data_IF_378719768190
#
_entry.id   IF_378719768190
#
_cell.length_a   1.000
_cell.length_b   1.000
_cell.length_c   1.000
_cell.angle_alpha   90.00
_cell.angle_beta   90.00
_cell.angle_gamma   90.00
#
_symmetry.space_group_name_H-M   'P 1'
#
loop_
_entity.id
_entity.type
_entity.pdbx_description
1 polymer ?
#
# COMPACT_ATOMS: atom_id res chain seq x y z
N UNK A 1 13.86 4.50 -10.88
CA UNK A 1 14.10 4.56 -10.38
C UNK A 1 12.55 3.44 -9.75
N UNK A 2 12.30 3.34 -9.45
CA UNK A 2 11.46 2.70 -9.46
C UNK A 2 11.65 2.12 -7.62
N UNK A 3 11.77 3.03 -6.63
CA UNK A 3 11.50 2.57 -5.58
C UNK A 3 10.26 2.71 -5.48
N UNK A 4 9.44 2.23 -5.45
CA UNK A 4 8.03 1.67 -5.41
C UNK A 4 8.02 -0.14 -6.22
N UNK A 5 9.22 -0.34 -5.97
CA UNK A 5 8.63 -2.12 -6.21
C UNK A 5 9.37 -2.78 -5.10
N UNK A 6 8.15 -3.13 -4.36
CA UNK A 6 7.93 -3.57 -2.83
C UNK A 6 7.82 -5.49 -2.92
N UNK A 7 7.55 -6.21 -4.10
CA UNK A 7 7.48 -7.06 -4.71
C UNK A 7 8.85 -8.19 -3.82
N UNK A 8 8.21 -9.13 -3.18
CA UNK A 8 9.29 -9.84 -2.17
C UNK A 8 10.12 -9.18 -1.02
N UNK A 9 9.54 -8.50 -0.58
CA UNK A 9 9.57 -7.71 0.83
C UNK A 9 8.88 -8.17 2.00
N UNK A 10 9.29 -8.73 3.00
CA UNK A 10 8.57 -8.91 4.18
C UNK A 10 7.59 -7.65 4.69
N UNK A 11 6.43 -7.94 5.87
CA UNK A 11 5.60 -6.68 6.06
C UNK A 11 6.66 -5.92 6.83
N UNK A 12 7.72 -6.34 7.28
CA UNK A 12 8.13 -5.89 8.40
C UNK A 12 9.24 -4.55 7.31
N UNK A 13 9.66 -4.90 6.61
CA UNK A 13 10.39 -4.04 5.27
C UNK A 13 9.82 -3.27 4.98
N UNK A 14 8.40 -3.76 4.48
CA UNK A 14 7.04 -2.44 3.47
C UNK A 14 6.99 -1.27 4.97
N UNK A 15 6.55 -1.91 6.29
CA UNK A 15 6.59 -0.72 7.37
C UNK A 15 7.85 0.03 7.31
N UNK A 16 9.10 -0.18 7.09
CA UNK A 16 10.31 0.39 7.37
C UNK A 16 10.08 1.19 6.05
N UNK A 17 9.95 0.69 4.85
CA UNK A 17 10.04 2.06 3.91
C UNK A 17 9.45 3.19 4.03
N UNK A 18 8.16 2.74 4.19
CA UNK A 18 7.00 3.29 3.88
C UNK A 18 6.37 4.13 5.64
N UNK A 19 6.69 3.84 6.11
CA UNK A 19 6.16 4.27 7.57
C UNK A 19 5.08 3.32 7.55
N UNK A 20 4.23 3.87 9.55
CA UNK A 20 3.43 3.23 9.45
C UNK A 20 1.92 3.99 9.26
N UNK A 21 1.89 4.19 8.21
CA UNK A 21 0.60 4.41 7.87
C UNK A 21 -0.67 3.75 7.06
N UNK A 22 -0.19 2.88 6.87
CA UNK A 22 -1.01 1.50 6.28
C UNK A 22 -2.26 1.23 7.21
N UNK A 23 -3.45 0.96 6.37
CA UNK A 23 -4.74 -0.02 6.90
C UNK A 23 -3.89 -1.02 6.74
N UNK A 24 -4.24 -2.27 7.73
CA UNK A 24 -3.77 -3.49 8.07
C UNK A 24 -5.08 -4.34 7.80
N UNK A 25 -6.01 -3.60 7.42
CA UNK A 25 -6.94 -4.87 7.40
C UNK A 25 -7.69 -4.95 6.28
N UNK A 26 -8.06 -6.11 5.55
CA UNK A 26 -7.66 -7.29 5.98
C UNK A 26 -6.15 -7.62 6.32
N UNK A 27 -5.57 -8.77 6.78
CA UNK A 27 -4.43 -8.63 6.76
C UNK A 27 -3.27 -8.88 5.84
N UNK A 28 -3.87 -9.65 5.07
CA UNK A 28 -3.21 -10.20 3.76
C UNK A 28 -3.26 -8.93 2.88
N UNK A 29 -3.98 -7.93 3.11
CA UNK A 29 -3.61 -7.10 1.80
C UNK A 29 -3.75 -5.54 2.60
N UNK A 30 -2.54 -4.68 2.58
CA UNK A 30 -2.55 -3.49 2.87
C UNK A 30 -3.00 -2.64 2.15
N UNK A 31 -3.30 -1.51 2.70
CA UNK A 31 -3.74 -0.09 2.05
C UNK A 31 -3.12 0.89 2.60
N UNK A 32 -2.27 1.77 1.61
CA UNK A 32 -1.43 3.08 2.17
C UNK A 32 -1.80 4.03 1.19
N UNK A 33 -2.60 5.37 1.72
CA UNK A 33 -3.06 6.43 0.92
C UNK A 33 -1.21 7.25 0.51
N UNK A 34 -1.36 7.00 -0.28
CA UNK A 34 0.15 8.00 -1.02
C UNK A 34 -0.25 9.03 -0.99
N UNK A 35 -1.20 9.70 -1.65
CA UNK A 35 -1.44 11.21 -1.82
C UNK A 35 -3.06 11.53 -1.49
N UNK A 36 -3.26 12.92 -1.47
CA UNK A 36 -4.16 13.08 -1.29
C UNK A 36 -4.36 14.64 -1.55
N UNK A 37 -5.76 14.36 -2.52
CA UNK A 37 -5.69 15.89 -3.32
C UNK A 37 -6.74 16.79 -2.54
N UNK A 38 -6.65 17.90 -2.85
CA UNK A 38 -7.52 19.10 -2.09
C UNK A 38 -8.88 18.41 -2.95
N UNK A 39 -9.34 17.86 -3.89
CA UNK A 39 -10.69 18.15 -4.62
C UNK A 39 -10.96 16.81 -4.41
N UNK A 40 -10.85 15.82 -3.46
CA UNK A 40 -11.42 14.58 -3.02
C UNK A 40 -10.77 13.39 -3.61
N UNK A 41 -9.82 13.99 -4.57
CA UNK A 41 -8.95 12.68 -5.46
C UNK A 41 -8.03 11.62 -4.44
N UNK A 42 -7.88 10.51 -3.91
CA UNK A 42 -6.15 10.18 -3.83
C UNK A 42 -5.63 8.89 -4.11
N UNK A 43 -4.57 8.64 -4.06
CA UNK A 43 -3.89 7.64 -4.66
C UNK A 43 -3.94 6.26 -3.48
N UNK A 44 -4.34 5.57 -3.46
CA UNK A 44 -3.66 4.18 -2.73
C UNK A 44 -3.28 3.12 -3.18
N UNK A 45 -2.30 3.09 -2.21
CA UNK A 45 -1.12 1.16 -2.53
C UNK A 45 -1.90 0.41 -2.21
N UNK A 46 -2.18 -0.70 -2.76
CA UNK A 46 -2.55 -1.88 -2.47
C UNK A 46 -1.80 -2.91 -2.16
N UNK A 47 -1.75 -3.03 -1.24
CA UNK A 47 -0.11 -4.79 -1.33
C UNK A 47 -0.92 -5.73 -0.85
N UNK A 48 -0.46 -6.71 -1.61
CA UNK A 48 -0.73 -8.40 -1.03
C UNK A 48 0.22 -9.17 -0.67
N UNK A 49 -0.06 -9.60 0.03
CA UNK A 49 0.82 -10.87 0.77
C UNK A 49 0.66 -11.92 0.43
N UNK A 50 1.12 -13.10 0.70
CA UNK A 50 1.18 -14.30 0.69
C UNK A 50 0.98 -14.56 2.36
N UNK A 51 1.15 -16.25 2.66
CA UNK A 51 0.80 -16.40 3.61
C UNK A 51 1.87 -16.91 4.48
N UNK A 52 3.53 -16.30 3.88
CA UNK A 52 4.42 -16.36 4.64
C UNK A 52 4.90 -14.79 4.92
N UNK A 53 3.98 -14.03 4.43
CA UNK A 53 3.82 -12.53 4.44
C UNK A 53 4.89 -11.69 3.71
N UNK A 54 5.09 -12.44 2.89
CA UNK A 54 5.87 -11.53 1.69
C UNK A 54 5.20 -10.75 0.34
N UNK A 55 5.38 -10.03 -0.13
CA UNK A 55 4.82 -8.82 -0.59
C UNK A 55 4.41 -9.78 -2.06
N UNK A 56 3.44 -10.46 -2.82
CA UNK A 56 3.20 -10.74 -4.17
C UNK A 56 2.64 -9.82 -5.11
N UNK A 57 2.20 -8.77 -4.81
CA UNK A 57 1.58 -8.23 -5.91
C UNK A 57 1.53 -7.07 -5.04
N UNK A 58 1.43 -5.50 -6.21
CA UNK A 58 1.47 -4.45 -4.96
C UNK A 58 0.61 -3.79 -6.52
N UNK A 59 -0.28 -2.62 -6.25
CA UNK A 59 -0.75 -1.61 -7.44
C UNK A 59 -1.60 -0.34 -6.70
N UNK A 60 -1.79 0.08 -7.59
CA UNK A 60 -1.92 1.57 -6.97
C UNK A 60 -3.30 2.10 -7.98
N UNK A 61 -4.48 2.27 -6.65
CA UNK A 61 -5.27 2.74 -7.79
C UNK A 61 -5.79 4.47 -7.38
N UNK A 62 -6.42 5.25 -8.12
CA UNK A 62 -6.70 6.72 -7.95
C UNK A 62 -8.47 6.15 -7.41
N UNK A 63 -9.05 7.16 -6.35
CA UNK A 63 -10.02 7.16 -5.81
C UNK A 63 -10.58 7.86 -5.03
N UNK A 64 -12.07 8.61 -5.88
CA UNK A 64 -12.33 10.31 -6.13
C UNK A 64 -13.52 9.47 -4.55
N UNK A 65 -13.56 10.52 -3.75
CA UNK A 65 -14.41 10.32 -2.86
C UNK A 65 -14.95 10.96 -1.72
N UNK A 66 -15.95 11.68 -1.48
CA UNK A 66 -16.05 11.70 -0.59
C UNK A 66 -16.03 10.97 0.58
N UNK A 67 -15.64 10.56 0.77
CA UNK A 67 -15.47 9.76 2.13
C UNK A 67 -15.28 9.72 2.41
#
# INVERSE_FOLDING_TARGET
MKDTELIGLTKKEVVARLGNGFNFYPDNQWSYILKRYWYGRKEVLYIDFDTAGIVIRQYIESKYGKI
#
